data_IF_597042342673
#
_entry.id   IF_597042342673
#
_cell.length_a   1.000
_cell.length_b   1.000
_cell.length_c   1.000
_cell.angle_alpha   90.00
_cell.angle_beta   90.00
_cell.angle_gamma   90.00
#
_symmetry.space_group_name_H-M   'P 1'
#
loop_
_entity.id
_entity.type
_entity.pdbx_description
1 polymer ?
#
# COMPACT_ATOMS: atom_id res chain seq x y z
N UNK A 1 0.58 10.79 45.98
CA UNK A 1 0.92 12.11 45.26
C UNK A 1 2.43 11.09 44.51
N UNK A 2 2.38 10.89 43.15
CA UNK A 2 1.46 11.60 42.18
C UNK A 2 1.50 10.24 41.07
N UNK A 3 0.99 9.55 39.87
CA UNK A 3 0.75 8.85 38.80
C UNK A 3 1.67 9.58 37.86
N UNK A 4 2.28 8.86 37.34
CA UNK A 4 2.33 8.85 35.61
C UNK A 4 2.92 7.80 34.84
N UNK A 5 2.16 7.24 33.79
CA UNK A 5 2.43 6.92 32.91
C UNK A 5 1.76 7.51 31.41
N UNK A 6 2.37 8.29 30.74
CA UNK A 6 1.81 9.04 29.74
C UNK A 6 2.69 9.47 28.50
N UNK A 7 3.78 8.60 28.75
CA UNK A 7 4.14 9.08 27.56
C UNK A 7 4.98 8.49 26.57
N UNK A 8 4.59 6.88 26.84
CA UNK A 8 5.00 5.46 26.13
C UNK A 8 3.65 5.51 24.61
N UNK A 9 2.69 6.35 24.88
CA UNK A 9 1.40 5.75 23.72
C UNK A 9 1.35 7.19 22.84
N UNK A 10 2.35 8.50 22.97
CA UNK A 10 2.79 8.93 22.17
C UNK A 10 3.25 8.65 20.91
N UNK A 11 4.71 8.26 21.02
CA UNK A 11 5.20 7.60 20.10
C UNK A 11 4.76 6.35 19.21
N UNK A 12 3.90 5.58 19.81
CA UNK A 12 3.08 4.61 18.74
C UNK A 12 2.10 5.14 18.02
N UNK A 13 1.51 6.18 18.70
CA UNK A 13 0.43 7.23 17.66
C UNK A 13 1.34 7.96 16.44
N UNK A 14 2.34 8.35 16.90
CA UNK A 14 3.20 9.19 15.76
C UNK A 14 4.03 8.06 14.53
N UNK A 15 3.83 7.16 15.18
CA UNK A 15 4.31 5.70 13.63
C UNK A 15 3.46 5.38 13.40
N UNK A 16 2.02 5.10 14.25
CA UNK A 16 1.18 4.71 13.36
C UNK A 16 0.42 5.29 12.44
N UNK A 17 0.20 6.40 12.59
CA UNK A 17 -0.19 7.37 11.68
C UNK A 17 0.67 7.91 10.79
N UNK A 18 2.07 7.94 10.88
CA UNK A 18 3.18 7.56 9.63
C UNK A 18 3.22 6.45 8.86
N UNK A 19 2.51 5.07 9.31
CA UNK A 19 2.51 3.95 8.39
C UNK A 19 1.03 4.21 7.86
N UNK A 20 -0.07 4.78 9.02
CA UNK A 20 -1.24 4.93 7.49
C UNK A 20 -1.20 5.56 6.57
N UNK A 21 -0.69 6.98 6.99
CA UNK A 21 -0.36 8.03 5.25
C UNK A 21 0.54 7.50 4.69
N UNK A 22 1.35 6.55 4.89
CA UNK A 22 2.16 6.06 3.83
C UNK A 22 1.76 4.60 2.78
N UNK A 23 0.38 4.22 3.72
CA UNK A 23 -0.08 3.18 3.29
C UNK A 23 -1.25 4.11 2.50
N UNK A 24 -1.83 4.98 2.71
CA UNK A 24 -2.62 5.27 1.61
C UNK A 24 -2.07 5.88 0.71
N UNK A 25 -0.75 6.48 0.62
CA UNK A 25 -0.18 7.04 -0.76
C UNK A 25 0.21 5.74 -1.37
N UNK A 26 0.57 4.68 -0.58
CA UNK A 26 1.14 4.05 -1.87
C UNK A 26 -0.01 3.19 -2.51
N UNK A 27 -1.20 2.76 -2.07
CA UNK A 27 -2.44 2.44 -2.20
C UNK A 27 -2.85 3.53 -3.31
N UNK A 28 -3.26 4.50 -2.97
CA UNK A 28 -3.37 5.84 -3.98
C UNK A 28 -2.73 5.62 -5.20
N UNK A 29 -1.38 5.48 -5.43
CA UNK A 29 -0.45 5.38 -5.98
C UNK A 29 -0.70 4.46 -7.20
N UNK A 30 -0.81 2.96 -6.85
CA UNK A 30 -0.58 2.16 -7.16
C UNK A 30 -1.94 1.85 -8.13
N UNK A 31 -3.18 2.08 -7.47
CA UNK A 31 -4.38 2.86 -7.94
C UNK A 31 -4.61 3.17 -9.17
N UNK A 32 -3.76 4.42 -9.29
CA UNK A 32 -4.08 5.40 -10.51
C UNK A 32 -2.95 4.72 -11.12
N UNK A 33 -1.92 4.28 -10.93
CA UNK A 33 -0.75 3.49 -11.62
C UNK A 33 -1.65 2.41 -12.60
N UNK A 34 -2.41 1.57 -12.06
CA UNK A 34 -3.24 0.35 -12.73
C UNK A 34 -4.49 1.03 -13.19
N UNK A 35 -4.82 1.97 -13.09
CA UNK A 35 -5.93 2.69 -14.19
C UNK A 35 -5.47 2.76 -15.36
N UNK A 36 -4.20 3.66 -15.52
CA UNK A 36 -3.74 4.17 -16.64
C UNK A 36 -2.83 2.80 -17.55
N UNK A 37 -2.49 1.96 -16.80
CA UNK A 37 -1.91 0.49 -17.11
C UNK A 37 -2.93 -0.61 -17.82
N UNK A 38 -4.05 -0.63 -17.26
CA UNK A 38 -5.39 -1.72 -17.52
C UNK A 38 -5.61 -1.89 -19.17
N UNK A 39 -5.85 -0.22 -19.86
CA UNK A 39 -6.08 -0.17 -21.11
C UNK A 39 -5.25 -0.81 -22.15
N UNK A 40 -3.68 -0.48 -21.28
CA UNK A 40 -2.84 -1.09 -22.35
C UNK A 40 -2.09 -2.53 -22.26
N UNK A 41 -2.27 -3.28 -20.56
CA UNK A 41 -2.10 -4.38 -20.36
C UNK A 41 -3.53 -5.11 -19.60
N UNK A 42 -4.31 -5.56 -19.97
CA UNK A 42 -5.85 -6.13 -19.58
C UNK A 42 -5.27 -7.22 -18.24
N UNK A 43 -4.43 -7.57 -18.73
CA UNK A 43 -3.34 -8.80 -18.03
C UNK A 43 -3.55 -8.43 -16.10
N UNK A 44 -2.78 -7.35 -16.54
CA UNK A 44 -2.68 -6.59 -15.01
C UNK A 44 -3.97 -6.46 -13.76
N UNK A 45 -5.33 -7.03 -14.51
CA UNK A 45 -6.26 -7.21 -13.91
C UNK A 45 -6.49 -8.07 -12.49
N UNK A 46 -5.69 -8.88 -12.88
CA UNK A 46 -5.17 -10.18 -11.94
C UNK A 46 -4.28 -9.90 -10.55
N UNK A 47 -3.81 -8.13 -10.57
CA UNK A 47 -3.75 -7.64 -9.94
C UNK A 47 -4.32 -6.54 -8.99
N UNK A 48 -5.46 -6.71 -9.27
CA UNK A 48 -7.19 -5.56 -8.69
C UNK A 48 -7.13 -7.01 -7.09
N UNK A 49 -6.99 -7.84 -7.23
CA UNK A 49 -7.96 -8.37 -6.00
C UNK A 49 -6.56 -8.34 -4.82
N UNK A 50 -5.23 -8.63 -5.47
CA UNK A 50 -4.50 -8.32 -4.05
C UNK A 50 -4.26 -6.53 -3.67
N UNK A 51 -5.00 -6.32 -4.56
CA UNK A 51 -4.99 -4.59 -4.04
C UNK A 51 -5.85 -4.31 -3.13
N UNK A 52 -7.25 -4.89 -3.56
CA UNK A 52 -8.07 -5.15 -3.06
C UNK A 52 -8.03 -5.10 -1.54
N UNK A 53 -7.15 -6.50 -1.57
CA UNK A 53 -6.60 -7.02 0.30
C UNK A 53 -5.88 -6.09 0.61
N UNK A 54 -5.41 -5.31 -0.05
CA UNK A 54 -3.93 -4.20 0.44
C UNK A 54 -5.50 -3.18 1.88
N UNK A 55 -6.24 -2.93 0.49
CA UNK A 55 -7.37 -1.91 1.36
C UNK A 55 -8.44 -2.59 2.43
N UNK A 56 -8.64 -3.47 2.12
CA UNK A 56 -9.19 -4.00 3.08
C UNK A 56 -7.81 -4.28 4.61
N UNK A 57 -6.96 -4.49 4.49
CA UNK A 57 -6.32 -4.27 5.70
C UNK A 57 -5.74 -3.05 5.80
N UNK A 58 -6.03 -1.89 5.42
CA UNK A 58 -5.95 -0.43 5.61
C UNK A 58 -6.93 -0.04 6.35
N UNK A 59 -8.56 -0.71 5.97
CA UNK A 59 -9.41 -0.34 6.41
C UNK A 59 -9.92 -1.11 8.02
N UNK A 60 -8.94 -2.11 7.96
CA UNK A 60 -8.77 -3.05 9.25
C UNK A 60 -7.42 -2.34 10.41
N UNK A 61 -7.19 -0.91 9.73
CA UNK A 61 -6.09 -0.22 10.74
C UNK A 61 -5.07 -1.22 10.75
N UNK A 62 -4.77 -2.57 9.86
CA UNK A 62 -3.51 -3.22 10.17
C UNK A 62 -2.57 -2.57 8.74
N UNK A 63 -2.18 -1.37 9.39
CA UNK A 63 -1.27 -1.06 8.23
C UNK A 63 0.36 -1.72 7.93
N UNK A 64 0.93 -2.11 9.35
CA UNK A 64 2.12 -3.34 8.99
C UNK A 64 1.61 -4.35 7.93
N UNK A 65 0.45 -5.02 7.79
CA UNK A 65 0.18 -6.33 7.30
C UNK A 65 -0.02 -5.32 5.37
N UNK A 66 -0.76 -4.07 5.39
CA UNK A 66 -0.83 -3.51 4.34
C UNK A 66 0.33 -2.97 3.54
N UNK A 67 1.18 -2.34 4.20
CA UNK A 67 2.28 -2.16 4.28
C UNK A 67 2.86 -3.70 3.25
N UNK A 68 3.32 -4.09 4.13
CA UNK A 68 4.22 -5.49 3.63
C UNK A 68 3.46 -6.64 2.19
N UNK A 69 1.93 -5.86 2.12
CA UNK A 69 1.06 -6.90 1.15
C UNK A 69 1.20 -5.70 -0.36
N UNK A 70 1.05 -4.06 -0.11
CA UNK A 70 1.34 -3.68 -1.22
C UNK A 70 3.15 -3.80 -1.39
N UNK A 71 3.55 -3.87 -0.85
CA UNK A 71 5.61 -4.37 -1.50
C UNK A 71 5.82 -5.59 -2.00
N UNK A 72 5.23 -6.21 -1.64
CA UNK A 72 4.61 -7.81 -2.68
C UNK A 72 4.27 -7.16 -4.15
N UNK A 73 2.60 -6.88 -4.37
CA UNK A 73 1.99 -5.95 -5.16
C UNK A 73 2.80 -5.42 -5.79
N UNK A 74 3.67 -4.15 -5.50
CA UNK A 74 4.82 -3.18 -5.86
C UNK A 74 5.72 -4.36 -6.76
N UNK A 75 6.18 -5.41 -5.87
CA UNK A 75 7.50 -6.05 -6.84
C UNK A 75 6.77 -6.93 -8.12
N UNK A 76 5.52 -7.75 -7.78
CA UNK A 76 5.43 -8.17 -8.88
C UNK A 76 4.78 -7.11 -10.19
N UNK A 77 4.27 -5.92 -10.21
CA UNK A 77 3.63 -4.78 -10.80
C UNK A 77 5.50 -4.23 -11.51
N UNK A 78 6.38 -3.90 -10.81
CA UNK A 78 7.64 -4.05 -11.30
C UNK A 78 8.10 -5.31 -12.60
N UNK A 79 8.04 -6.25 -11.80
CA UNK A 79 8.54 -7.55 -12.45
C UNK A 79 7.60 -7.65 -13.96
N UNK A 80 6.03 -7.23 -14.02
CA UNK A 80 5.38 -6.98 -15.02
C UNK A 80 5.74 -6.12 -15.70
N UNK A 81 6.22 -4.86 -15.61
CA UNK A 81 6.60 -3.74 -16.41
C UNK A 81 8.09 -3.94 -16.81
N UNK A 82 8.82 -4.73 -16.48
CA UNK A 82 10.20 -5.74 -17.22
C UNK A 82 9.47 -6.33 -18.27
N UNK A 83 8.57 -6.64 -18.21
CA UNK A 83 7.99 -8.01 -19.73
C UNK A 83 7.27 -7.04 -20.78
N UNK A 84 6.95 -5.82 -20.20
CA UNK A 84 5.67 -4.77 -20.69
C UNK A 84 6.42 -3.29 -20.32
N UNK A 85 7.41 -2.57 -21.63
CA UNK A 85 8.11 -1.69 -21.23
C UNK A 85 7.14 -1.01 -21.60
N UNK A 86 6.23 -0.65 -22.35
CA UNK A 86 4.78 0.30 -22.52
C UNK A 86 4.13 0.79 -21.22
N UNK A 87 4.46 -0.21 -20.57
CA UNK A 87 3.63 0.59 -19.04
C UNK A 87 4.10 1.94 -18.67
N UNK A 88 3.67 2.55 -17.52
CA UNK A 88 3.71 3.67 -17.22
C UNK A 88 4.83 3.41 -15.97
N UNK A 89 6.17 4.53 -15.41
CA UNK A 89 7.09 4.45 -14.26
C UNK A 89 5.97 4.13 -13.36
N UNK A 90 6.81 3.13 -12.19
CA UNK A 90 5.99 2.71 -11.34
C UNK A 90 6.73 3.26 -9.72
#
# INVERSE_FOLDING_TARGET
MITHPAMATSTVAVDNEAMRQQAAALLQHTHRWLEEALPVAPQLSAMVPPLITAVQLYQAQQYHACLNQMSIVVGSLRQARWAFPILPPL
#
